data_IF_409218013393
#
_entry.id   IF_409218013393
#
_cell.length_a   1.000
_cell.length_b   1.000
_cell.length_c   1.000
_cell.angle_alpha   90.00
_cell.angle_beta   90.00
_cell.angle_gamma   90.00
#
_symmetry.space_group_name_H-M   'P 1'
#
loop_
_entity.id
_entity.type
_entity.pdbx_description
1 polymer ?
#
# COMPACT_ATOMS: atom_id res chain seq x y z
N UNK A 1 -2.17 -11.18 -12.45
CA UNK A 1 -1.96 -10.27 -12.32
C UNK A 1 -0.81 -9.78 -11.24
N UNK A 2 0.40 -8.71 -11.56
CA UNK A 2 1.67 -8.27 -10.46
C UNK A 2 0.61 -7.44 -9.09
N UNK A 3 0.87 -7.32 -8.39
CA UNK A 3 1.18 -6.29 -6.82
C UNK A 3 2.51 -5.64 -6.88
N UNK A 4 2.00 -4.17 -6.88
CA UNK A 4 2.92 -2.91 -6.12
C UNK A 4 2.53 -2.61 -4.94
N UNK A 5 2.88 -2.75 -3.74
CA UNK A 5 2.37 -1.58 -2.98
C UNK A 5 3.73 -1.02 -2.05
N UNK A 6 3.74 -0.44 -1.07
CA UNK A 6 4.50 -0.10 -0.09
C UNK A 6 4.15 1.54 0.29
N UNK A 7 5.45 2.13 0.80
CA UNK A 7 5.32 3.45 1.55
C UNK A 7 6.42 4.36 1.27
N UNK A 8 6.35 5.43 1.42
CA UNK A 8 7.60 5.96 1.60
C UNK A 8 6.86 7.35 3.00
N UNK A 9 8.05 7.74 3.79
CA UNK A 9 7.96 8.38 5.35
C UNK A 9 9.22 9.39 5.39
N UNK A 10 8.80 10.52 6.00
CA UNK A 10 9.51 11.34 6.78
C UNK A 10 10.42 10.69 7.09
N UNK A 11 12.15 10.69 7.37
CA UNK A 11 12.64 10.18 8.31
C UNK A 11 12.82 11.22 9.92
N UNK A 12 12.67 9.96 10.85
CA UNK A 12 12.58 10.60 11.89
C UNK A 12 11.30 11.60 12.73
N UNK A 13 10.51 11.27 11.93
CA UNK A 13 8.74 12.47 12.13
C UNK A 13 8.27 11.42 12.68
N UNK A 14 8.12 10.44 12.81
CA UNK A 14 6.89 9.07 13.74
C UNK A 14 7.35 9.17 15.34
N UNK A 15 6.61 8.88 15.67
CA UNK A 15 6.29 8.06 16.85
C UNK A 15 6.36 6.60 17.26
N UNK A 16 6.44 5.82 18.29
CA UNK A 16 6.16 4.56 17.77
C UNK A 16 4.86 4.25 17.91
N UNK A 17 4.20 4.63 18.48
CA UNK A 17 2.30 4.13 18.12
C UNK A 17 2.29 4.31 16.52
N UNK A 18 2.82 5.20 15.74
CA UNK A 18 2.90 5.92 14.25
C UNK A 18 3.65 4.53 13.50
N UNK A 19 4.98 4.33 13.96
CA UNK A 19 5.41 3.05 13.67
C UNK A 19 4.96 1.93 13.46
N UNK A 20 4.65 1.46 14.43
CA UNK A 20 3.26 0.17 14.41
C UNK A 20 2.34 0.17 13.81
N UNK A 21 1.76 1.21 13.61
CA UNK A 21 0.45 1.51 12.64
C UNK A 21 1.12 1.49 10.98
N UNK A 22 2.18 1.70 10.45
CA UNK A 22 3.19 1.62 9.11
C UNK A 22 3.68 0.00 9.32
N UNK A 23 3.69 -0.59 10.39
CA UNK A 23 4.05 -1.99 10.63
C UNK A 23 2.88 -2.89 9.65
N UNK A 24 1.61 -2.66 11.01
CA UNK A 24 0.28 -2.89 10.45
C UNK A 24 -0.10 -2.62 8.83
N UNK A 25 0.07 -1.50 8.09
CA UNK A 25 -0.47 -1.30 7.29
C UNK A 25 0.55 -1.81 6.15
N UNK A 26 1.74 -2.20 6.13
CA UNK A 26 2.58 -2.80 5.48
C UNK A 26 2.41 -4.90 5.33
N UNK A 27 1.83 -4.99 6.76
CA UNK A 27 1.18 -6.59 6.70
C UNK A 27 0.00 -6.64 5.96
N UNK A 28 -0.86 -5.56 6.08
CA UNK A 28 -2.08 -5.95 5.34
C UNK A 28 -2.19 -5.62 3.32
N UNK A 29 -1.00 -4.74 3.64
CA UNK A 29 -0.94 -4.56 2.18
C UNK A 29 0.00 -5.67 1.44
N UNK A 30 0.72 -6.63 2.54
CA UNK A 30 1.37 -7.40 1.70
C UNK A 30 0.39 -8.39 1.91
N UNK A 31 -0.54 -8.83 2.30
CA UNK A 31 -1.34 -10.12 2.32
C UNK A 31 -2.91 -9.40 1.39
N UNK A 32 -3.03 -8.51 1.50
CA UNK A 32 -3.92 -7.96 0.39
C UNK A 32 -3.32 -8.27 -0.97
N UNK A 33 -2.17 -7.93 -1.16
CA UNK A 33 -1.57 -8.09 -2.49
C UNK A 33 -1.79 -9.32 -2.94
N UNK A 34 -1.84 -10.59 -2.19
CA UNK A 34 -1.81 -11.83 -2.65
C UNK A 34 -2.47 -11.94 -4.11
N UNK A 35 -4.25 -11.87 -3.85
CA UNK A 35 -4.76 -11.35 -4.79
C UNK A 35 -4.20 -11.09 -6.57
N UNK A 36 -3.25 -10.48 -6.24
CA UNK A 36 -2.78 -10.22 -7.72
C UNK A 36 -1.28 -10.88 -8.00
N UNK A 37 -0.63 -11.75 -7.43
CA UNK A 37 0.06 -12.47 -7.58
C UNK A 37 0.71 -13.56 -6.59
N UNK A 38 1.03 -14.82 -6.98
CA UNK A 38 1.45 -15.48 -5.77
C UNK A 38 2.88 -16.22 -6.15
N UNK A 39 3.51 -16.14 -7.30
CA UNK A 39 4.19 -16.83 -7.69
C UNK A 39 5.75 -16.36 -6.98
N UNK A 40 5.57 -14.94 -6.21
CA UNK A 40 7.01 -14.83 -5.39
C UNK A 40 6.85 -13.34 -4.96
N UNK A 41 7.51 -13.47 -3.66
CA UNK A 41 7.09 -12.04 -3.11
C UNK A 41 8.63 -11.47 -2.93
N UNK A 42 8.63 -10.23 -2.67
CA UNK A 42 10.18 -9.42 -2.22
C UNK A 42 9.96 -7.77 -2.20
N UNK A 43 10.47 -7.26 -1.06
CA UNK A 43 10.48 -6.16 -0.82
C UNK A 43 12.20 -5.46 -0.88
N UNK A 44 12.10 -4.41 -1.15
CA UNK A 44 13.56 -3.51 -0.71
C UNK A 44 13.02 -2.58 0.31
N UNK A 45 13.85 -2.80 2.08
CA UNK A 45 13.61 -1.66 2.69
C UNK A 45 15.04 -0.93 2.82
N UNK A 46 14.74 0.50 2.70
CA UNK A 46 15.20 1.55 2.52
C UNK A 46 15.87 2.39 3.88
N UNK A 47 16.70 2.84 4.39
CA UNK A 47 17.16 3.47 5.38
C UNK A 47 17.86 4.83 5.07
N UNK A 48 18.61 5.78 5.21
CA UNK A 48 19.14 6.80 4.44
C UNK A 48 20.21 6.41 4.03
N UNK A 49 21.33 5.71 4.41
CA UNK A 49 22.59 5.13 4.15
C UNK A 49 22.30 3.41 3.83
N UNK A 50 21.07 3.08 4.09
CA UNK A 50 21.37 1.33 3.62
C UNK A 50 19.86 1.10 3.25
N UNK A 51 19.90 -0.39 2.91
CA UNK A 51 19.31 -0.93 1.89
C UNK A 51 19.17 -2.68 2.09
N UNK A 52 18.16 -3.55 2.47
CA UNK A 52 17.82 -4.94 2.66
C UNK A 52 17.13 -5.04 1.71
N UNK A 53 17.45 -6.31 0.91
CA UNK A 53 16.20 -6.42 -0.26
C UNK A 53 15.64 -8.02 0.37
N UNK A 54 14.60 -8.25 0.26
CA UNK A 54 14.25 -9.55 0.85
C UNK A 54 13.30 -10.10 -0.70
N UNK A 55 13.52 -11.33 -0.97
CA UNK A 55 12.70 -11.97 -1.78
C UNK A 55 12.32 -13.42 -1.73
N UNK A 56 11.25 -13.64 -2.03
CA UNK A 56 10.68 -15.50 -1.40
C UNK A 56 10.04 -15.97 -2.77
N UNK A 57 10.03 -17.14 -2.50
CA UNK A 57 8.75 -17.56 -3.76
C UNK A 57 7.54 -17.59 -2.88
N UNK A 58 7.36 -17.50 -1.82
CA UNK A 58 6.20 -17.71 -1.07
C UNK A 58 5.45 -16.71 -1.89
N UNK A 59 4.02 -17.28 -1.73
CA UNK A 59 3.37 -16.16 -1.91
C UNK A 59 3.05 -15.03 -0.97
N UNK A 60 2.73 -14.24 -0.58
CA UNK A 60 2.37 -13.02 0.46
C UNK A 60 1.56 -12.99 1.35
N UNK A 61 0.89 -13.81 1.14
CA UNK A 61 -0.35 -14.38 2.14
C UNK A 61 0.68 -15.59 3.02
N UNK A 62 1.26 -16.29 2.82
CA UNK A 62 1.41 -17.34 3.28
C UNK A 62 2.62 -16.48 4.21
N UNK A 63 3.52 -16.14 3.53
CA UNK A 63 4.86 -14.66 3.96
C UNK A 63 4.79 -14.29 5.25
N UNK A 64 3.20 -13.72 5.58
CA UNK A 64 2.88 -13.37 6.78
C UNK A 64 2.93 -13.84 7.94
N UNK A 65 3.40 -15.77 8.01
CA UNK A 65 2.95 -16.18 8.71
C UNK A 65 4.24 -16.68 9.12
N UNK A 66 5.51 -16.47 8.28
CA UNK A 66 7.07 -17.24 8.12
C UNK A 66 7.36 -16.27 9.10
N UNK A 67 8.57 -17.11 10.11
CA UNK A 67 9.37 -16.42 10.87
C UNK A 67 10.14 -15.25 10.09
N UNK A 68 10.34 -15.46 8.63
CA UNK A 68 11.33 -14.01 8.55
C UNK A 68 10.47 -12.75 8.11
N UNK A 69 8.85 -12.69 8.47
CA UNK A 69 8.18 -11.84 8.40
C UNK A 69 8.13 -10.98 9.42
N UNK A 70 8.60 -11.66 10.62
CA UNK A 70 9.28 -10.80 12.02
C UNK A 70 10.07 -10.52 12.25
N UNK A 71 11.33 -10.66 11.09
CA UNK A 71 12.07 -9.83 10.80
C UNK A 71 12.01 -8.89 10.35
N UNK A 72 11.44 -8.98 8.80
CA UNK A 72 11.40 -8.00 7.68
C UNK A 72 10.26 -6.90 8.62
N UNK A 73 9.29 -7.20 9.01
CA UNK A 73 8.62 -6.31 10.03
C UNK A 73 9.11 -5.55 11.22
N UNK A 74 10.40 -5.91 11.92
CA UNK A 74 11.11 -5.71 12.92
C UNK A 74 12.40 -4.54 12.74
N UNK A 75 12.72 -4.84 11.49
CA UNK A 75 13.56 -3.62 10.29
C UNK A 75 12.78 -2.41 9.81
N UNK A 76 11.42 -2.41 10.04
CA UNK A 76 10.60 -1.30 10.04
C UNK A 76 10.93 -0.60 11.01
N UNK A 77 11.60 0.71 11.23
CA UNK A 77 12.07 1.45 12.60
C UNK A 77 11.44 3.26 12.00
N UNK A 78 11.85 3.83 12.65
CA UNK A 78 12.07 5.32 12.72
C UNK A 78 12.88 5.96 11.66
N UNK A 79 14.35 5.12 11.07
CA UNK A 79 15.14 5.13 10.16
C UNK A 79 14.62 4.68 9.00
N UNK A 80 14.07 3.89 8.85
CA UNK A 80 13.21 3.69 7.46
C UNK A 80 12.35 4.73 7.09
N UNK A 81 13.04 4.77 5.68
CA UNK A 81 12.31 5.84 4.94
C UNK A 81 11.31 5.40 3.69
N UNK A 82 11.67 4.31 2.81
CA UNK A 82 10.96 3.72 1.87
C UNK A 82 10.86 2.32 2.12
N UNK A 83 9.71 1.59 1.55
CA UNK A 83 9.83 0.19 1.41
C UNK A 83 8.95 0.09 -0.12
N UNK A 84 9.39 -0.79 -0.83
CA UNK A 84 9.17 -1.36 -1.64
C UNK A 84 8.68 -2.51 -1.96
N UNK A 85 7.29 -3.15 -1.97
CA UNK A 85 6.57 -4.15 -2.21
C UNK A 85 6.38 -4.90 -3.51
N UNK A 86 6.61 -6.15 -3.65
CA UNK A 86 5.82 -6.63 -4.72
C UNK A 86 5.30 -7.88 -4.88
N UNK A 87 4.33 -8.36 -5.31
CA UNK A 87 3.87 -9.70 -5.59
C UNK A 87 4.03 -10.13 -7.24
N UNK A 88 4.46 -11.13 -7.06
CA UNK A 88 4.27 -11.24 -8.84
C UNK A 88 3.29 -12.48 -9.11
N UNK A 89 2.91 -12.23 -10.45
CA UNK A 89 2.10 -13.14 -11.37
C UNK A 89 3.15 -13.41 -12.32
N UNK A 90 4.01 -14.41 -12.56
CA UNK A 90 4.59 -14.87 -13.89
C UNK A 90 4.20 -14.68 -15.06
N UNK A 91 3.99 -14.01 -15.99
CA UNK A 91 3.58 -13.89 -17.33
C UNK A 91 4.74 -14.20 -18.27
N UNK A 92 6.33 -13.73 -17.90
CA UNK A 92 7.36 -14.04 -18.77
C UNK A 92 8.68 -14.25 -17.87
N UNK A 93 9.13 -14.85 -18.34
CA UNK A 93 10.67 -15.77 -17.76
C UNK A 93 9.63 -17.07 -16.76
N UNK A 94 10.99 -17.96 -15.94
CA UNK A 94 10.52 -18.52 -15.05
C UNK A 94 10.58 -18.24 -13.49
N UNK A 95 9.59 -18.69 -12.91
CA UNK A 95 9.19 -18.36 -11.20
C UNK A 95 10.93 -18.79 -10.72
N UNK A 96 11.77 -18.14 -10.02
CA UNK A 96 12.48 -18.22 -9.44
C UNK A 96 13.24 -16.98 -8.95
N UNK A 97 14.35 -16.82 -7.72
CA UNK A 97 14.47 -15.77 -7.03
C UNK A 97 15.15 -14.58 -7.74
N UNK A 98 15.92 -15.04 -8.90
CA UNK A 98 16.73 -13.72 -9.58
C UNK A 98 15.60 -12.80 -9.96
N UNK A 99 14.08 -13.47 -10.74
CA UNK A 99 13.15 -12.96 -11.52
C UNK A 99 12.23 -12.33 -10.44
N UNK A 100 12.17 -12.20 -9.43
CA UNK A 100 11.42 -11.56 -8.44
C UNK A 100 11.66 -10.11 -8.26
N UNK A 101 10.83 -9.20 -8.10
CA UNK A 101 10.92 -8.22 -7.87
C UNK A 101 10.92 -7.95 -5.96
N UNK A 102 11.97 -6.34 -5.84
CA UNK A 102 11.94 -5.35 -6.79
C UNK A 102 13.29 -5.56 -7.14
N UNK A 103 13.79 -5.26 -8.11
CA UNK A 103 14.78 -4.80 -9.12
C UNK A 103 16.22 -4.11 -8.61
N UNK A 104 17.16 -4.53 -8.47
CA UNK A 104 18.04 -3.46 -8.12
C UNK A 104 19.08 -2.80 -9.12
N UNK A 105 19.67 -2.61 -10.11
CA UNK A 105 19.94 -2.03 -11.61
C UNK A 105 20.94 -0.45 -11.26
N UNK A 106 22.03 -0.75 -11.12
CA UNK A 106 22.85 0.17 -10.83
C UNK A 106 22.45 1.04 -9.84
N UNK A 107 22.09 2.47 -9.94
CA UNK A 107 21.60 3.12 -8.54
C UNK A 107 20.26 3.15 -8.52
N UNK A 108 19.22 2.18 -9.05
CA UNK A 108 17.87 2.38 -9.19
C UNK A 108 17.69 1.34 -8.79
N UNK A 109 16.43 1.16 -7.70
CA UNK A 109 15.89 -0.02 -6.92
C UNK A 109 14.33 0.55 -7.60
N UNK A 110 13.66 -0.53 -7.55
CA UNK A 110 12.22 -0.67 -8.16
C UNK A 110 11.30 -2.13 -8.57
N UNK A 111 9.66 -1.91 -9.08
CA UNK A 111 9.06 -2.38 -9.13
C UNK A 111 8.16 -2.19 -9.79
N UNK A 112 7.60 -3.19 -11.00
CA UNK A 112 7.02 -3.06 -11.85
C UNK A 112 5.87 -4.17 -12.16
N UNK A 113 4.84 -3.26 -12.56
CA UNK A 113 3.72 -4.51 -13.10
C UNK A 113 3.24 -3.72 -14.28
N UNK A 114 2.90 -5.06 -15.34
CA UNK A 114 2.77 -4.87 -16.73
C UNK A 114 3.69 -5.59 -17.88
N UNK A 115 3.89 -5.52 -19.11
CA UNK A 115 4.82 -5.67 -19.86
C UNK A 115 5.37 -4.89 -20.57
N UNK A 116 6.16 -4.73 -20.85
CA UNK A 116 7.37 -3.94 -22.23
C UNK A 116 7.45 -4.97 -23.23
N UNK A 117 6.39 -4.68 -24.14
CA UNK A 117 6.58 -5.63 -25.85
C UNK A 117 7.99 -5.18 -26.41
N UNK A 118 8.64 -3.93 -25.92
CA UNK A 118 9.59 -4.02 -27.32
C UNK A 118 11.06 -3.99 -26.50
N UNK A 119 11.21 -4.98 -25.09
CA UNK A 119 12.02 -4.91 -24.00
C UNK A 119 13.44 -5.53 -24.58
N UNK A 120 13.52 -6.61 -25.75
CA UNK A 120 14.55 -6.81 -26.65
C UNK A 120 15.02 -5.38 -27.35
N UNK A 121 14.37 -4.76 -28.02
CA UNK A 121 15.14 -3.49 -28.73
C UNK A 121 15.57 -2.41 -27.51
N UNK A 122 14.96 -2.50 -26.49
CA UNK A 122 15.63 -1.51 -25.28
C UNK A 122 16.93 -2.25 -24.84
N UNK A 123 17.03 -4.00 -24.89
CA UNK A 123 17.70 -4.32 -24.41
C UNK A 123 19.24 -3.59 -24.91
N UNK A 124 18.96 -3.96 -26.18
CA UNK A 124 20.25 -4.23 -27.34
C UNK A 124 20.77 -2.95 -27.53
N UNK A 125 19.62 -1.98 -27.22
CA UNK A 125 20.32 -0.25 -26.88
C UNK A 125 21.14 0.01 -25.77
N UNK A 126 21.21 -0.41 -25.27
CA UNK A 126 22.01 -0.33 -23.31
C UNK A 126 22.97 -1.75 -23.65
N UNK A 127 23.03 -2.35 -24.51
CA UNK A 127 23.99 -3.61 -24.63
C UNK A 127 23.95 -4.36 -23.33
N UNK A 128 22.61 -4.81 -22.96
CA UNK A 128 22.63 -5.23 -21.92
C UNK A 128 21.83 -6.90 -22.19
N UNK A 129 22.13 -7.97 -21.90
CA UNK A 129 21.20 -9.15 -21.29
C UNK A 129 20.12 -8.94 -20.33
N UNK A 130 19.00 -9.06 -20.37
CA UNK A 130 18.18 -9.59 -19.41
C UNK A 130 17.14 -11.08 -19.65
N UNK A 131 16.98 -11.01 -18.54
CA UNK A 131 15.97 -12.06 -17.86
C UNK A 131 14.68 -11.84 -18.62
N UNK A 132 13.73 -10.95 -18.02
CA UNK A 132 12.84 -10.55 -17.84
C UNK A 132 12.96 -8.62 -18.32
N UNK A 133 11.34 -8.57 -18.67
CA UNK A 133 11.33 -7.16 -19.38
C UNK A 133 11.68 -5.57 -18.53
N UNK A 134 11.22 -6.35 -16.99
CA UNK A 134 11.46 -5.08 -16.28
C UNK A 134 12.43 -4.68 -16.02
N UNK A 135 13.80 -5.61 -16.17
CA UNK A 135 15.15 -5.16 -16.47
C UNK A 135 15.42 -4.15 -16.47
N UNK A 136 14.68 -3.77 -18.05
CA UNK A 136 15.09 -2.56 -18.83
C UNK A 136 14.86 -1.52 -18.57
N UNK A 137 13.77 -1.35 -17.69
CA UNK A 137 13.00 0.12 -17.55
C UNK A 137 13.94 0.61 -16.32
N UNK A 138 14.30 -0.29 -15.65
CA UNK A 138 15.41 0.29 -14.70
C UNK A 138 16.86 0.37 -14.89
N UNK A 139 17.12 -0.26 -16.26
CA UNK A 139 18.36 0.29 -16.95
C UNK A 139 18.14 1.10 -17.37
N UNK A 140 17.28 1.54 -18.30
CA UNK A 140 17.23 2.62 -18.54
C UNK A 140 17.13 4.23 -17.84
N UNK A 141 16.48 3.58 -16.95
CA UNK A 141 16.46 4.62 -15.55
C UNK A 141 17.64 4.92 -14.47
N UNK A 142 18.23 4.08 -14.51
CA UNK A 142 19.72 3.80 -13.86
C UNK A 142 20.83 5.39 -15.00
N UNK A 143 20.49 4.97 -16.43
CA UNK A 143 21.58 5.27 -17.09
C UNK A 143 21.05 6.79 -17.81
N UNK A 144 20.10 7.10 -17.70
CA UNK A 144 18.75 8.20 -18.66
C UNK A 144 18.13 8.99 -17.63
N UNK A 145 17.83 10.67 -18.64
CA UNK A 145 17.10 10.71 -17.53
C UNK A 145 15.53 10.23 -17.41
N UNK A 146 14.82 10.74 -16.70
CA UNK A 146 13.01 10.14 -16.73
C UNK A 146 12.48 10.60 -18.16
N UNK A 147 12.50 11.42 -18.57
CA UNK A 147 11.76 11.53 -19.62
C UNK A 147 12.67 10.95 -21.13
N UNK A 148 13.60 10.80 -20.97
CA UNK A 148 14.50 9.70 -21.96
C UNK A 148 14.42 8.00 -22.04
N UNK A 149 14.12 7.97 -20.33
CA UNK A 149 14.29 6.46 -20.43
C UNK A 149 12.44 6.19 -20.56
N UNK A 150 11.46 6.92 -20.15
CA UNK A 150 10.16 6.12 -21.45
C UNK A 150 10.32 6.62 -22.23
N UNK A 151 10.84 7.35 -23.36
CA UNK A 151 10.28 7.73 -24.52
C UNK A 151 10.70 6.96 -25.32
N UNK A 152 11.13 5.48 -25.41
CA UNK A 152 11.20 4.57 -26.05
C UNK A 152 10.51 3.48 -25.59
N UNK A 153 9.76 3.40 -24.60
CA UNK A 153 9.21 2.51 -23.61
C UNK A 153 7.61 2.28 -24.32
N UNK A 154 7.54 1.11 -24.93
CA UNK A 154 6.11 0.31 -25.45
C UNK A 154 5.89 -0.71 -24.88
N UNK A 155 4.68 -0.49 -24.06
CA UNK A 155 4.12 -1.50 -23.21
C UNK A 155 2.79 -0.89 -22.36
N UNK A 156 2.46 -2.14 -21.09
CA UNK A 156 1.66 -1.28 -20.19
C UNK A 156 2.44 -1.15 -18.97
N UNK A 157 2.40 -0.44 -18.12
CA UNK A 157 2.73 -0.46 -16.69
C UNK A 157 2.37 0.56 -16.08
N UNK A 158 3.28 0.16 -14.51
CA UNK A 158 2.90 0.25 -13.09
C UNK A 158 4.14 0.24 -12.47
N UNK A 159 5.16 1.65 -12.32
CA UNK A 159 6.12 1.41 -11.73
C UNK A 159 6.80 2.52 -10.61
N UNK A 160 7.57 1.61 -9.66
CA UNK A 160 7.49 2.52 -8.71
C UNK A 160 9.33 1.82 -8.50
N UNK A 161 9.55 3.26 -7.89
CA UNK A 161 11.25 3.07 -7.93
C UNK A 161 11.98 4.42 -7.33
N UNK A 162 12.95 4.19 -6.67
CA UNK A 162 13.65 5.50 -6.14
C UNK A 162 15.62 5.26 -6.42
N UNK A 163 15.87 6.19 -6.90
CA UNK A 163 17.02 6.64 -7.11
C UNK A 163 18.44 6.81 -5.98
N UNK A 164 18.65 5.68 -5.50
CA UNK A 164 19.82 6.23 -4.20
C UNK A 164 20.16 7.38 -3.70
N UNK A 165 20.84 7.78 -4.63
CA UNK A 165 21.54 9.32 -4.88
C UNK A 165 20.64 10.19 -4.11
N UNK A 166 19.19 10.35 -4.37
CA UNK A 166 18.90 11.08 -4.15
C UNK A 166 17.15 11.03 -3.20
N UNK A 167 17.12 10.14 -2.53
CA UNK A 167 16.50 10.28 -1.24
C UNK A 167 14.42 10.07 -2.03
N UNK A 168 14.41 9.91 -3.37
CA UNK A 168 13.28 10.46 -3.55
C UNK A 168 12.83 9.14 -4.60
N UNK A 169 11.08 8.56 -4.03
CA UNK A 169 10.73 7.44 -4.26
C UNK A 169 10.06 8.23 -5.74
N UNK A 170 9.58 7.57 -6.45
CA UNK A 170 9.04 7.95 -7.80
C UNK A 170 7.54 6.51 -7.96
N UNK A 171 6.42 7.38 -8.94
CA UNK A 171 5.43 6.31 -8.99
C UNK A 171 5.06 6.71 -10.34
N UNK A 172 4.99 6.25 -11.20
CA UNK A 172 4.19 6.30 -12.51
C UNK A 172 3.42 5.26 -12.90
N UNK A 173 2.28 5.68 -14.00
CA UNK A 173 1.49 4.55 -14.65
C UNK A 173 1.08 5.03 -15.40
N UNK A 174 0.74 3.53 -16.92
CA UNK A 174 0.05 4.00 -17.77
C UNK A 174 -1.65 3.29 -17.35
N UNK A 175 -2.40 3.84 -18.61
CA UNK A 175 -3.90 3.74 -18.37
C UNK A 175 -4.38 2.67 -17.98
N UNK A 176 -3.76 1.37 -18.87
CA UNK A 176 -3.93 -0.03 -18.25
C UNK A 176 -3.65 -0.33 -17.53
N UNK A 177 -2.38 0.10 -16.47
CA UNK A 177 -2.36 -0.08 -15.04
C UNK A 177 -2.56 0.48 -13.96
N UNK A 178 -3.71 0.28 -12.95
CA UNK A 178 -3.88 0.26 -11.81
C UNK A 178 -2.78 1.41 -11.21
N UNK A 179 -3.01 2.28 -9.94
CA UNK A 179 -2.05 2.72 -8.94
C UNK A 179 -2.61 3.52 -8.18
N UNK A 180 -2.95 3.31 -6.84
CA UNK A 180 -3.21 4.47 -5.75
C UNK A 180 -2.49 4.74 -4.39
N UNK A 181 -2.88 5.93 -4.15
CA UNK A 181 -1.93 6.58 -2.94
C UNK A 181 -3.05 6.91 -1.95
N UNK A 182 -2.30 6.67 -0.89
CA UNK A 182 -3.31 7.82 0.38
C UNK A 182 -2.22 8.14 1.14
N UNK A 183 -1.96 9.36 1.83
CA UNK A 183 -1.23 10.32 2.36
C UNK A 183 -2.03 10.63 4.01
N UNK A 184 -0.72 9.98 4.79
CA UNK A 184 -1.16 10.07 6.27
C UNK A 184 -0.13 11.47 6.73
N UNK A 185 -1.34 12.39 6.50
CA UNK A 185 -0.22 13.42 7.09
C UNK A 185 0.13 13.63 8.51
N UNK A 186 -0.25 13.40 9.27
CA UNK A 186 0.13 13.04 11.08
C UNK A 186 1.67 12.16 10.75
N UNK A 187 2.20 11.60 10.08
CA UNK A 187 2.79 10.15 10.07
C UNK A 187 3.58 10.95 9.04
N UNK A 188 3.35 11.83 7.95
CA UNK A 188 3.89 12.61 7.04
C UNK A 188 4.53 11.21 6.06
N UNK A 189 3.42 9.90 5.99
CA UNK A 189 3.58 8.99 5.29
C UNK A 189 2.84 8.71 3.83
N UNK A 190 3.18 8.77 2.87
CA UNK A 190 2.76 7.63 1.73
C UNK A 190 2.70 6.32 1.67
N UNK A 191 1.22 5.61 1.04
CA UNK A 191 1.23 4.47 0.84
C UNK A 191 0.99 4.50 -0.51
N UNK A 192 1.28 3.57 -0.99
CA UNK A 192 0.75 3.26 -2.20
C UNK A 192 0.39 1.72 -2.50
N UNK A 193 -0.64 1.31 -3.31
CA UNK A 193 -1.05 -0.10 -3.70
C UNK A 193 -1.40 -0.23 -5.27
N UNK A 194 -1.56 -1.39 -5.79
CA UNK A 194 -1.86 -1.36 -7.14
C UNK A 194 -3.19 -0.63 -7.57
N UNK A 195 -4.62 -1.67 -6.70
CA UNK A 195 -5.86 -0.93 -6.50
C UNK A 195 -6.21 -0.68 -5.40
N UNK A 196 -7.38 0.19 -5.52
CA UNK A 196 -8.10 1.00 -4.53
C UNK A 196 -8.17 -0.08 -3.37
N UNK A 197 -8.78 -1.19 -3.61
CA UNK A 197 -9.15 -2.39 -2.80
C UNK A 197 -8.23 -2.56 -1.65
N UNK A 198 -7.48 -3.00 -2.06
CA UNK A 198 -5.86 -3.18 -1.33
C UNK A 198 -5.87 -2.22 -0.61
N UNK A 199 -5.62 -1.19 -1.30
CA UNK A 199 -5.18 0.04 -0.32
C UNK A 199 -6.19 0.63 0.88
N UNK A 200 -7.53 0.76 0.53
CA UNK A 200 -8.35 1.07 1.55
C UNK A 200 -8.97 0.01 2.67
N UNK A 201 -8.56 -1.23 2.29
CA UNK A 201 -9.05 -2.13 3.11
C UNK A 201 -7.49 -2.70 4.10
N UNK A 202 -6.35 -2.01 3.48
CA UNK A 202 -5.33 -2.24 4.38
C UNK A 202 -5.23 -0.98 5.11
N UNK A 203 -5.50 0.45 4.92
CA UNK A 203 -5.95 1.47 6.02
C UNK A 203 -6.42 0.85 6.90
N UNK A 204 -7.89 0.44 6.48
CA UNK A 204 -9.09 0.13 6.99
C UNK A 204 -8.52 -0.90 8.41
N UNK A 205 -7.66 -2.25 7.89
CA UNK A 205 -7.36 -3.12 9.12
C UNK A 205 -6.59 -2.15 9.60
N UNK A 206 -5.41 -1.19 9.38
CA UNK A 206 -4.69 -0.98 10.31
C UNK A 206 -5.31 0.20 11.15
N UNK A 207 -6.47 0.30 11.03
CA UNK A 207 -7.55 1.77 11.90
C UNK A 207 -7.14 3.16 11.44
N UNK A 208 -6.99 3.33 9.92
CA UNK A 208 -6.55 4.52 9.10
C UNK A 208 -7.53 4.81 8.31
N UNK A 209 -8.12 6.05 8.61
CA UNK A 209 -9.00 6.57 7.87
C UNK A 209 -8.71 7.54 6.91
N UNK A 210 -8.52 7.32 5.67
CA UNK A 210 -7.55 8.16 4.90
C UNK A 210 -8.00 7.94 3.74
N UNK A 211 -8.13 9.10 3.35
CA UNK A 211 -8.89 9.22 1.48
C UNK A 211 -7.89 8.83 0.33
N UNK A 212 -7.99 7.55 -0.33
CA UNK A 212 -7.33 7.18 -1.34
C UNK A 212 -7.57 8.12 -2.65
N UNK A 213 -6.30 8.12 -3.58
CA UNK A 213 -6.54 8.51 -4.57
C UNK A 213 -5.64 7.52 -5.69
N UNK A 214 -6.24 8.13 -6.75
CA UNK A 214 -5.41 7.37 -8.12
C UNK A 214 -4.39 8.26 -8.77
N UNK A 215 -2.98 7.27 -9.09
CA UNK A 215 -1.96 7.94 -9.32
C UNK A 215 -2.52 8.46 -10.76
N UNK A 216 -2.18 9.74 -11.71
CA UNK A 216 -2.49 10.21 -12.91
C UNK A 216 -1.69 9.24 -13.95
N UNK A 217 -2.37 9.50 -15.04
CA UNK A 217 -1.68 8.52 -16.28
C UNK A 217 -0.57 9.39 -16.83
N UNK A 218 0.53 9.32 -17.52
CA UNK A 218 1.13 10.14 -18.35
C UNK A 218 2.27 11.02 -17.24
N UNK A 219 2.24 10.90 -16.39
CA UNK A 219 2.88 11.72 -15.22
C UNK A 219 3.81 10.54 -13.95
N UNK A 220 4.95 11.46 -13.76
CA UNK A 220 5.81 10.89 -12.81
C UNK A 220 5.22 11.65 -11.52
N UNK A 221 5.00 10.74 -10.49
CA UNK A 221 4.82 11.67 -9.25
C UNK A 221 5.68 11.65 -8.19
N UNK A 222 6.59 12.29 -7.25
CA UNK A 222 7.83 11.98 -7.12
C UNK A 222 7.42 12.65 -5.52
N UNK A 223 7.85 12.10 -4.21
CA UNK A 223 7.90 12.11 -3.24
C UNK A 223 9.64 12.40 -2.71
N UNK A 224 9.95 13.56 -2.24
CA UNK A 224 11.32 13.33 -1.61
C UNK A 224 11.13 12.93 0.05
N UNK A 225 11.73 11.95 0.90
CA UNK A 225 11.76 12.00 2.10
C UNK A 225 12.18 12.67 2.99
N UNK A 226 13.28 13.34 2.34
CA UNK A 226 14.09 14.42 3.72
C UNK A 226 12.85 15.75 3.19
N UNK A 227 12.08 16.12 2.42
CA UNK A 227 11.21 17.09 2.09
C UNK A 227 9.89 17.17 1.70
N UNK A 228 9.24 16.80 3.03
CA UNK A 228 7.75 16.65 2.98
C UNK A 228 6.60 17.88 3.42
N UNK A 229 7.39 19.03 3.43
CA UNK A 229 6.44 20.22 3.42
C UNK A 229 5.99 20.67 2.83
N UNK A 230 6.20 20.49 1.34
CA UNK A 230 5.42 20.99 -0.15
C UNK A 230 4.98 19.22 -0.86
N UNK A 231 3.97 20.08 -0.91
CA UNK A 231 3.04 18.93 -2.07
C UNK A 231 3.92 18.11 -2.86
N UNK A 232 4.05 16.33 -3.22
CA UNK A 232 4.28 16.10 -4.06
C UNK A 232 4.93 16.41 -5.62
N UNK A 233 6.27 16.29 -6.06
CA UNK A 233 6.29 16.93 -7.20
C UNK A 233 5.99 16.45 -8.11
N UNK A 234 4.80 16.70 -9.77
CA UNK A 234 4.70 16.03 -11.08
C UNK A 234 5.59 16.56 -12.27
N UNK A 235 6.19 15.61 -12.52
CA UNK A 235 6.47 15.94 -13.75
C UNK A 235 5.70 15.09 -14.90
N UNK A 236 5.44 15.96 -15.88
CA UNK A 236 5.14 15.38 -16.99
C UNK A 236 5.88 14.54 -18.03
N UNK A 237 5.77 13.49 -18.27
CA UNK A 237 6.61 12.62 -19.27
C UNK A 237 6.02 12.02 -20.01
N UNK A 238 5.98 11.99 -21.45
CA UNK A 238 4.77 11.28 -22.14
C UNK A 238 5.79 10.50 -22.34
N UNK A 239 4.23 9.22 -22.09
CA UNK A 239 4.56 7.72 -22.54
C UNK A 239 3.75 7.24 -23.55
N UNK A 240 4.61 6.32 -24.45
CA UNK A 240 4.02 5.81 -25.19
C UNK A 240 2.64 4.89 -25.41
N UNK A 241 1.46 5.24 -25.13
CA UNK A 241 0.10 4.64 -24.72
C UNK A 241 0.12 3.42 -25.48
N UNK A 242 0.19 2.04 -25.54
CA UNK A 242 -0.71 1.02 -26.13
C UNK A 242 -2.14 1.46 -26.43
N UNK A 243 -2.59 2.16 -25.79
CA UNK A 243 -3.93 2.39 -26.14
C UNK A 243 -4.20 3.19 -27.39
N UNK A 244 -3.19 3.58 -27.99
CA UNK A 244 -3.32 4.08 -29.67
C UNK A 244 -3.20 3.25 -30.66
N UNK A 245 -2.53 2.12 -30.40
CA UNK A 245 -2.18 1.02 -31.21
C UNK A 245 -3.35 -0.29 -31.24
N UNK A 246 -4.51 -0.49 -30.61
CA UNK A 246 -5.39 -1.54 -30.08
C UNK A 246 -5.78 -1.31 -31.52
N UNK A 247 -5.52 -1.07 -33.38
CA UNK A 247 -5.90 -1.18 -34.35
C UNK A 247 -5.37 -2.78 -34.59
N UNK A 248 -4.56 -3.18 -33.75
CA UNK A 248 -4.37 -4.66 -34.53
C UNK A 248 -4.55 -5.64 -33.28
N UNK A 249 -5.30 -6.58 -34.23
CA UNK A 249 -5.89 -7.68 -33.12
C UNK A 249 -5.23 -8.19 -32.38
N UNK A 250 -5.38 -8.23 -31.20
CA UNK A 250 -4.91 -9.28 -29.90
C UNK A 250 -6.02 -10.45 -29.90
N UNK A 251 -6.16 -11.16 -30.23
CA UNK A 251 -6.45 -12.49 -30.22
C UNK A 251 -7.11 -12.65 -28.27
N UNK A 252 -8.63 -12.01 -28.11
CA UNK A 252 -8.47 -11.96 -26.74
C UNK A 252 -8.04 -13.65 -26.05
N UNK A 253 -7.24 -13.49 -25.55
CA UNK A 253 -6.65 -15.03 -24.51
C UNK A 253 -7.83 -15.13 -24.11
N UNK A 254 -8.98 -16.49 -24.51
CA UNK A 254 -10.14 -16.69 -23.58
C UNK A 254 -9.60 -17.26 -21.96
N UNK A 255 -9.73 -16.54 -21.15
CA UNK A 255 -9.75 -17.15 -19.75
C UNK A 255 -10.92 -18.04 -19.59
N UNK A 256 -10.14 -19.25 -19.01
CA UNK A 256 -10.99 -19.93 -18.98
C UNK A 256 -12.11 -19.36 -17.56
N UNK A 257 -13.37 -19.60 -18.21
CA UNK A 257 -14.36 -18.80 -17.41
C UNK A 257 -15.23 -19.54 -16.07
N UNK A 258 -13.96 -19.81 -15.39
CA UNK A 258 -13.89 -20.27 -13.84
C UNK A 258 -14.59 -18.96 -13.09
N UNK A 259 -15.58 -18.59 -12.69
CA UNK A 259 -15.81 -17.92 -11.94
C UNK A 259 -16.32 -18.30 -10.20
N UNK A 260 -15.95 -17.51 -9.68
CA UNK A 260 -16.33 -17.44 -7.54
C UNK A 260 -17.62 -18.39 -8.29
N UNK A 261 -18.12 -19.27 -6.57
CA UNK A 261 -19.61 -19.38 -6.72
C UNK A 261 -20.50 -18.65 -6.04
N UNK A 262 -19.42 -17.88 -5.31
CA UNK A 262 -20.05 -17.04 -4.11
C UNK A 262 -20.19 -15.63 -5.24
N UNK A 263 -19.64 -14.95 -5.54
CA UNK A 263 -20.05 -14.01 -6.78
C UNK A 263 -19.66 -13.46 -7.74
N UNK A 264 -19.73 -14.68 -8.73
CA UNK A 264 -18.93 -14.69 -9.75
C UNK A 264 -17.62 -13.79 -10.23
N UNK A 265 -17.00 -13.37 -9.31
CA UNK A 265 -15.78 -12.81 -9.21
C UNK A 265 -14.50 -14.18 -9.76
N UNK A 266 -13.18 -13.89 -10.58
CA UNK A 266 -12.23 -14.28 -10.68
C UNK A 266 -11.73 -15.58 -9.56
N UNK A 267 -12.26 -17.12 -9.99
CA UNK A 267 -11.08 -17.82 -9.01
C UNK A 267 -9.92 -17.88 -8.60
N UNK A 268 -9.84 -17.94 -7.26
CA UNK A 268 -8.58 -17.74 -7.10
C UNK A 268 -8.15 -19.42 -6.37
N UNK A 269 -8.75 -19.93 -5.72
CA UNK A 269 -8.39 -21.86 -5.00
C UNK A 269 -9.57 -22.30 -4.74
N UNK A 270 -9.99 -23.31 -5.24
CA UNK A 270 -11.19 -24.47 -4.90
C UNK A 270 -12.43 -23.62 -5.20
N UNK A 271 -12.68 -23.16 -6.33
CA UNK A 271 -13.94 -22.77 -6.71
C UNK A 271 -14.42 -21.31 -6.31
N UNK A 272 -13.27 -20.52 -5.62
CA UNK A 272 -13.53 -19.28 -5.05
C UNK A 272 -12.44 -18.31 -5.15
N UNK A 273 -12.85 -16.95 -5.31
CA UNK A 273 -12.39 -16.19 -5.28
C UNK A 273 -11.43 -15.78 -3.81
N UNK A 274 -10.36 -14.98 -3.88
CA UNK A 274 -9.66 -14.34 -2.86
C UNK A 274 -10.63 -14.23 -1.76
N UNK A 275 -11.13 -13.28 -1.52
CA UNK A 275 -12.17 -12.92 -0.46
C UNK A 275 -12.71 -14.12 -0.05
N UNK A 276 -13.71 -14.59 -0.76
CA UNK A 276 -14.56 -16.08 -0.37
C UNK A 276 -13.49 -16.69 -0.12
N UNK A 277 -12.24 -17.46 -0.60
CA UNK A 277 -11.78 -18.37 0.11
C UNK A 277 -11.06 -18.49 1.57
N UNK A 278 -10.57 -16.60 1.67
CA UNK A 278 -10.58 -16.12 3.10
C UNK A 278 -11.35 -16.49 4.23
N UNK A 279 -12.93 -16.07 3.99
CA UNK A 279 -13.70 -15.94 4.41
C UNK A 279 -14.29 -17.42 4.99
N UNK A 280 -13.55 -18.41 3.76
CA UNK A 280 -13.93 -20.28 3.95
C UNK A 280 -12.69 -20.63 4.93
N UNK A 281 -11.47 -20.14 4.94
CA UNK A 281 -10.49 -20.33 6.13
C UNK A 281 -10.84 -19.60 7.15
N UNK A 282 -11.10 -18.46 7.41
CA UNK A 282 -11.69 -17.85 8.78
C UNK A 282 -13.03 -18.75 9.38
N UNK A 283 -13.60 -19.28 8.51
CA UNK A 283 -14.59 -20.33 9.23
C UNK A 283 -14.30 -21.15 9.74
N UNK A 284 -12.62 -21.53 9.52
CA UNK A 284 -12.34 -22.66 10.52
C UNK A 284 -11.91 -22.01 11.80
N UNK A 285 -11.60 -20.98 11.55
CA UNK A 285 -10.82 -20.31 12.69
C UNK A 285 -11.80 -19.55 13.57
N UNK A 286 -12.70 -20.25 13.92
CA UNK A 286 -13.59 -20.01 14.73
C UNK A 286 -14.33 -18.60 15.41
N UNK A 287 -13.74 -17.64 14.71
CA UNK A 287 -13.90 -16.13 15.65
C UNK A 287 -15.33 -15.53 14.70
N UNK A 288 -15.82 -15.99 13.64
CA UNK A 288 -17.13 -15.35 13.08
C UNK A 288 -17.92 -16.39 12.97
N UNK A 289 -19.61 -16.24 12.76
CA UNK A 289 -20.74 -16.99 12.44
C UNK A 289 -21.27 -16.55 11.97
N UNK A 290 -22.04 -16.93 10.53
CA UNK A 290 -23.19 -16.02 10.12
C UNK A 290 -24.60 -16.58 10.97
N UNK A 291 -25.50 -16.07 11.43
CA UNK A 291 -26.76 -16.39 11.74
C UNK A 291 -28.07 -16.80 10.69
N UNK A 292 -28.80 -17.68 11.12
CA UNK A 292 -29.58 -17.87 9.87
C UNK A 292 -30.32 -17.07 8.68
N UNK A 293 -30.20 -15.62 8.98
CA UNK A 293 -30.08 -14.53 8.68
C UNK A 293 -29.23 -13.46 7.62
N UNK A 294 -28.11 -14.40 7.73
CA UNK A 294 -26.95 -14.01 7.07
C UNK A 294 -26.48 -12.36 8.13
N UNK A 295 -26.79 -12.57 9.08
CA UNK A 295 -25.90 -11.83 10.14
C UNK A 295 -24.14 -12.17 10.48
N UNK A 296 -23.28 -11.02 10.13
CA UNK A 296 -22.31 -11.44 10.65
C UNK A 296 -22.48 -11.57 12.23
N UNK A 297 -21.48 -12.17 12.85
CA UNK A 297 -20.99 -12.79 14.65
C UNK A 297 -19.70 -12.75 14.43
N UNK A 298 -19.45 -12.02 15.74
CA UNK A 298 -17.68 -12.06 15.95
C UNK A 298 -17.79 -12.87 17.84
N UNK A 299 -16.83 -13.37 18.04
CA UNK A 299 -16.40 -13.45 19.45
C UNK A 299 -15.89 -12.38 19.82
N UNK A 300 -16.92 -11.80 21.40
CA UNK A 300 -15.81 -10.86 22.44
C UNK A 300 -14.93 -10.90 22.62
N UNK A 301 -13.63 -10.58 22.43
CA UNK A 301 -12.51 -10.61 23.45
C UNK A 301 -12.33 -10.82 24.40
N UNK A 302 -13.33 -9.78 25.49
CA UNK A 302 -13.14 -9.81 27.22
C UNK A 302 -14.47 -10.94 27.27
N UNK A 303 -15.49 -11.07 26.67
CA UNK A 303 -16.50 -12.21 27.24
C UNK A 303 -16.31 -13.93 26.81
N UNK A 304 -15.97 -13.89 25.73
CA UNK A 304 -15.75 -14.84 25.09
C UNK A 304 -17.16 -15.39 24.34
N UNK A 305 -18.22 -14.67 24.00
CA UNK A 305 -19.53 -14.55 23.88
C UNK A 305 -19.11 -14.24 22.22
N UNK A 306 -20.30 -15.13 21.72
CA UNK A 306 -20.45 -14.31 20.33
C UNK A 306 -21.63 -13.31 20.10
N UNK A 307 -21.19 -12.01 19.38
CA UNK A 307 -21.66 -11.30 19.39
C UNK A 307 -22.00 -10.86 17.87
N UNK A 308 -23.05 -9.39 17.42
CA UNK A 308 -22.91 -8.93 16.21
C UNK A 308 -21.78 -8.44 16.49
N UNK A 309 -21.20 -8.11 15.02
CA UNK A 309 -19.94 -8.02 14.57
C UNK A 309 -20.11 -6.43 14.78
N UNK A 310 -21.53 -5.89 14.25
CA UNK A 310 -21.84 -4.27 14.12
C UNK A 310 -22.24 -3.84 15.88
N UNK A 311 -21.98 -4.61 17.00
CA UNK A 311 -22.12 -4.04 18.46
C UNK A 311 -21.24 -4.05 19.31
N UNK A 312 -19.74 -4.15 18.17
CA UNK A 312 -18.48 -4.28 18.69
C UNK A 312 -17.51 -3.71 18.01
N UNK A 313 -16.26 -3.34 19.58
CA UNK A 313 -15.81 -2.55 18.57
C UNK A 313 -13.93 -3.12 18.34
N UNK A 314 -13.20 -2.70 17.27
CA UNK A 314 -12.09 -3.54 17.24
C UNK A 314 -11.04 -2.58 18.01
N UNK A 315 -10.19 -3.64 18.95
CA UNK A 315 -9.10 -3.16 20.12
C UNK A 315 -7.87 -3.48 19.34
N UNK A 316 -7.46 -2.61 19.03
CA UNK A 316 -5.97 -2.89 18.56
C UNK A 316 -4.87 -3.19 19.26
N UNK A 317 -5.02 -3.27 20.44
CA UNK A 317 -3.85 -3.55 21.53
C UNK A 317 -4.58 -5.02 21.68
N UNK A 318 -5.26 -5.72 21.48
CA UNK A 318 -5.32 -7.18 21.70
C UNK A 318 -5.73 -8.26 20.35
N UNK A 319 -5.80 -7.21 19.26
CA UNK A 319 -6.21 -7.99 18.12
C UNK A 319 -7.46 -8.45 17.80
N UNK A 320 -8.55 -7.71 18.89
CA UNK A 320 -9.75 -8.72 18.91
C UNK A 320 -10.92 -7.84 19.02
N UNK A 321 -12.29 -8.52 18.67
CA UNK A 321 -13.46 -7.66 18.82
C UNK A 321 -14.06 -6.95 20.19
N UNK A 322 -14.49 -6.23 20.79
CA UNK A 322 -14.74 -6.40 22.13
C UNK A 322 -16.28 -5.76 22.16
N UNK A 323 -17.05 -6.06 22.46
CA UNK A 323 -18.42 -5.76 22.56
C UNK A 323 -18.92 -4.44 23.62
N UNK A 324 -19.60 -3.84 23.02
CA UNK A 324 -20.29 -2.35 23.84
C UNK A 324 -20.20 -2.27 24.86
N UNK A 325 -20.49 -3.63 25.48
CA UNK A 325 -20.28 -4.16 27.28
C UNK A 325 -18.92 -3.81 27.89
N UNK A 326 -18.40 -5.03 27.14
CA UNK A 326 -16.58 -5.05 28.06
C UNK A 326 -15.92 -4.16 27.45
N UNK A 327 -16.30 -3.37 26.32
CA UNK A 327 -15.56 -2.01 25.78
C UNK A 327 -15.64 -0.85 26.95
N UNK A 328 -17.25 -1.09 27.41
CA UNK A 328 -16.90 0.05 29.02
C UNK A 328 -16.41 -0.33 29.89
N UNK A 329 -16.76 -1.81 30.20
CA UNK A 329 -16.01 -2.58 31.50
C UNK A 329 -14.37 -2.04 31.30
N UNK A 330 -13.43 -1.98 30.15
CA UNK A 330 -12.32 -1.99 29.63
C UNK A 330 -11.85 -0.41 29.91
N UNK A 331 -12.80 0.25 30.03
CA UNK A 331 -12.44 2.11 29.61
C UNK A 331 -12.54 2.59 28.37
N UNK A 332 -13.00 1.29 27.66
CA UNK A 332 -12.96 2.46 25.97
C UNK A 332 -13.69 3.44 25.84
N UNK A 333 -13.03 4.37 25.26
CA UNK A 333 -14.04 5.25 25.29
C UNK A 333 -13.69 6.13 23.42
N UNK A 334 -14.65 6.46 22.90
CA UNK A 334 -14.26 7.49 21.79
C UNK A 334 -14.15 8.89 21.57
N UNK A 335 -13.10 8.68 20.46
CA UNK A 335 -12.47 10.29 20.48
C UNK A 335 -12.82 11.05 20.10
N UNK A 336 -13.15 12.12 20.12
CA UNK A 336 -14.10 12.95 19.61
C UNK A 336 -13.77 13.80 18.45
N UNK A 337 -12.34 13.68 18.04
CA UNK A 337 -11.74 13.86 16.45
C UNK A 337 -11.63 12.64 15.67
N UNK A 338 -11.24 11.74 16.14
CA UNK A 338 -11.25 10.85 14.81
C UNK A 338 -12.12 9.80 14.76
N UNK A 339 -13.08 9.57 16.55
CA UNK A 339 -13.82 8.75 16.55
C UNK A 339 -13.39 7.06 16.52
N UNK A 340 -12.64 7.28 16.80
CA UNK A 340 -11.57 5.72 16.83
C UNK A 340 -12.12 5.43 18.17
N UNK A 341 -12.00 4.25 19.00
CA UNK A 341 -12.06 3.85 20.19
C UNK A 341 -10.86 3.35 20.72
N UNK A 342 -10.39 4.01 21.62
CA UNK A 342 -9.41 4.06 22.30
C UNK A 342 -9.51 3.64 24.00
N UNK A 343 -8.74 3.37 25.00
CA UNK A 343 -8.47 3.29 26.30
C UNK A 343 -8.43 4.78 26.84
N UNK A 344 -9.07 4.79 27.47
CA UNK A 344 -9.40 6.25 28.40
C UNK A 344 -8.05 6.85 29.12
N UNK A 345 -7.16 5.77 29.47
CA UNK A 345 -5.81 6.42 29.53
C UNK A 345 -5.11 7.18 28.70
N UNK A 346 -5.50 6.52 27.21
CA UNK A 346 -4.96 7.42 26.48
C UNK A 346 -5.91 8.85 25.83
N UNK A 347 -7.12 8.78 26.64
CA UNK A 347 -7.41 10.51 25.96
C UNK A 347 -6.88 11.26 26.84
N UNK A 348 -7.07 12.74 26.14
CA UNK A 348 -6.56 14.18 26.72
C UNK A 348 -7.85 15.41 26.23
N UNK A 349 -7.86 15.70 27.86
CA UNK A 349 -8.98 16.85 27.02
C UNK A 349 -8.07 18.13 25.98
N UNK A 350 -8.77 18.42 25.41
CA UNK A 350 -8.09 19.34 24.18
C UNK A 350 -9.31 20.45 23.67
N UNK A 351 -8.84 21.57 23.93
CA UNK A 351 -9.78 22.96 23.63
C UNK A 351 -11.21 22.09 24.21
N UNK A 352 -11.31 21.56 25.09
CA UNK A 352 -12.76 21.21 25.76
C UNK A 352 -13.71 20.09 24.95
N UNK A 353 -12.60 19.24 24.00
CA UNK A 353 -13.00 18.04 23.69
C UNK A 353 -11.83 16.79 23.78
N UNK A 354 -12.40 16.04 24.47
CA UNK A 354 -11.72 14.46 24.71
C UNK A 354 -11.43 13.85 23.17
N UNK A 355 -10.23 13.63 23.20
CA UNK A 355 -9.45 13.23 22.37
C UNK A 355 -8.18 12.54 22.62
N UNK A 356 -8.20 11.41 21.30
CA UNK A 356 -6.86 10.83 21.79
C UNK A 356 -5.43 11.25 21.63
N UNK A 357 -4.49 11.09 22.29
CA UNK A 357 -2.91 11.46 22.61
C UNK A 357 -3.02 12.17 21.25
N UNK A 358 -3.02 10.91 20.29
CA UNK A 358 -2.78 11.23 18.88
C UNK A 358 -3.22 12.03 17.76
N UNK A 359 -4.80 12.81 18.34
CA UNK A 359 -5.32 13.65 17.87
C UNK A 359 -5.14 14.98 19.00
N UNK A 360 -4.28 15.28 19.58
CA UNK A 360 -4.09 16.51 20.90
C UNK A 360 -3.06 17.57 19.94
N UNK A 361 -2.42 17.70 18.96
CA UNK A 361 -1.57 18.23 18.59
C UNK A 361 -2.77 19.24 17.30
N UNK A 362 -3.38 18.38 16.41
CA UNK A 362 -4.39 18.69 15.91
C UNK A 362 -5.33 19.63 16.31
N UNK A 363 -6.34 19.45 16.92
CA UNK A 363 -7.23 20.21 17.93
C UNK A 363 -6.54 21.37 18.15
N UNK A 364 -5.06 21.02 18.92
CA UNK A 364 -4.69 22.54 19.04
C UNK A 364 -4.27 23.27 17.94
N UNK A 365 -3.73 22.67 16.63
CA UNK A 365 -3.73 23.52 15.61
C UNK A 365 -4.77 24.19 15.11
N UNK A 366 -5.98 23.41 14.95
CA UNK A 366 -7.40 24.11 14.63
C UNK A 366 -8.13 24.78 15.50
N UNK A 367 -7.74 24.58 16.72
CA UNK A 367 -8.42 25.58 18.04
C UNK A 367 -7.73 26.24 18.50
N UNK A 368 -6.16 26.11 18.71
CA UNK A 368 -5.15 26.94 19.19
C UNK A 368 -4.60 28.48 18.99
N UNK A 369 -5.13 28.77 17.45
CA UNK A 369 -4.94 30.11 17.06
C UNK A 369 -5.65 31.08 16.27
N UNK A 370 -6.28 31.18 17.26
CA UNK A 370 -7.53 32.47 17.42
C UNK A 370 -7.17 33.42 18.41
N UNK A 371 -5.83 33.92 18.65
CA UNK A 371 -5.25 35.08 19.73
C UNK A 371 -4.50 35.58 19.23
N UNK A 372 -4.25 36.25 18.60
CA UNK A 372 -3.08 37.61 17.99
C UNK A 372 -2.62 37.88 17.17
N UNK A 373 -3.60 38.73 16.32
CA UNK A 373 -2.40 39.55 15.32
C UNK A 373 -1.94 39.78 14.26
N UNK A 374 -3.00 40.13 13.21
CA UNK A 374 -2.56 41.12 12.40
C UNK A 374 -1.84 40.57 11.09
N UNK A 375 -2.83 40.29 10.27
CA UNK A 375 -2.69 41.22 8.93
C UNK A 375 -2.38 40.60 7.59
N UNK A 376 -2.62 40.54 5.94
CA UNK A 376 -2.42 40.77 4.79
C UNK A 376 -1.79 39.44 4.09
N UNK A 377 -3.06 38.86 3.67
CA UNK A 377 -3.44 38.83 2.28
C UNK A 377 -2.34 37.63 1.27
N UNK A 378 -2.63 37.01 0.97
CA UNK A 378 -3.05 36.69 -0.80
C UNK A 378 -3.32 34.66 -1.04
N UNK A 379 -4.62 34.93 -1.06
CA UNK A 379 -4.55 33.61 -2.81
C UNK A 379 -3.43 32.45 -2.76
N UNK A 380 -3.63 31.18 -2.44
CA UNK A 380 -3.48 30.26 -3.46
C UNK A 380 -4.82 29.15 -3.42
N UNK A 381 -4.93 28.68 -4.78
CA UNK A 381 -5.92 27.59 -5.16
C UNK A 381 -6.01 26.52 -4.54
N UNK A 382 -6.59 26.07 -3.65
CA UNK A 382 -6.85 24.95 -2.66
C UNK A 382 -6.96 24.21 -2.98
N UNK A 383 -6.56 23.19 -3.47
CA UNK A 383 -7.51 21.83 -4.01
C UNK A 383 -7.97 21.02 -2.80
N UNK A 384 -9.28 20.77 -3.39
CA UNK A 384 -10.45 20.57 -1.49
C UNK A 384 -9.92 19.11 -1.74
N UNK A 385 -9.70 18.03 -1.46
CA UNK A 385 -10.06 16.58 -1.20
C UNK A 385 -11.09 16.85 -0.70
N UNK A 386 -12.34 15.81 -1.15
CA UNK A 386 -13.86 15.59 -0.26
C UNK A 386 -13.47 14.02 -0.29
#
# INVERSE_FOLDING_TARGET
MCGIFGFAKKHESQNDNQIERIRDVLTFLTDESSVRGMDSTGFSIMNPDTRDTYKTLSASCDLIYEDIWDDIISNITRDTTIVIGHTRFATHGTVNISNAHPFTIGDVTGAHNGVIHNYNKIATSLNKQVSVDSEVIFASLSRLEKHKAFEDIYGDFALTWVKESNKIINLARESGRPMHIAYWKKAKTLFWASTKEILEDSLRYAGLQIGVSVVETDKVFSFNTDDFSNSPSFEEVGFYSVSQEKKYGYNKYEWDDKVCMMCSGNVYRDELCYTHYRQDLDYQDLSYTYDDKGILHTLCGGCNESKLESSCVWDYSSYKYICNECSKELGMTQCSFCSDNVYSIDIVTSNGYDVCVDCEDDVDILFGNFSNGGKNEKESTSIRFS
#
